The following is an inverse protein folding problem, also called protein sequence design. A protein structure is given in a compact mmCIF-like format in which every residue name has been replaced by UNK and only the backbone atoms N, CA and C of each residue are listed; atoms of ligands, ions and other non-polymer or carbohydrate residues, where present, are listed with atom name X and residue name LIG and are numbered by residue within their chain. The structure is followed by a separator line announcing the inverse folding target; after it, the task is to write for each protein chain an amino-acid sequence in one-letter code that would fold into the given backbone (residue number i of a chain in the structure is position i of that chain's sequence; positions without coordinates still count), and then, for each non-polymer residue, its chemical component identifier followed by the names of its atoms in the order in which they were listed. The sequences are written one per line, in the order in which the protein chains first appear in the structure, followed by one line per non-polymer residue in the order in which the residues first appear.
data_IF_070291573070
#
_entry.id   IF_070291573070
#
_cell.length_a   1.000
_cell.length_b   1.000
_cell.length_c   1.000
_cell.angle_alpha   90.00
_cell.angle_beta   90.00
_cell.angle_gamma   90.00
#
_symmetry.space_group_name_H-M   'P 1'
#
loop_
_entity.id
_entity.type
_entity.pdbx_description
1 polymer ?
#
# COMPACT_ATOMS: atom_id res chain seq x y z
N UNK A 1 -7.43 -1.89 28.88
CA UNK A 1 -6.89 -0.85 27.71
C UNK A 1 -5.37 -0.23 27.83
N UNK A 2 -4.91 0.82 28.48
CA UNK A 2 -4.55 1.82 28.40
C UNK A 2 -2.53 1.60 28.40
N UNK A 3 -2.45 0.54 29.42
CA UNK A 3 -0.99 -0.04 29.29
C UNK A 3 -0.75 -0.69 28.12
N UNK A 4 -1.26 -1.45 27.25
CA UNK A 4 -1.19 -2.03 26.16
C UNK A 4 -1.25 -1.04 24.82
N UNK A 5 -1.95 0.06 24.74
CA UNK A 5 -1.93 1.22 23.75
C UNK A 5 -0.44 1.94 23.55
N UNK A 6 0.16 1.94 24.74
CA UNK A 6 1.32 2.55 25.46
C UNK A 6 2.61 1.57 25.05
N UNK A 7 2.05 0.08 24.42
CA UNK A 7 3.53 -0.50 24.39
C UNK A 7 3.99 -0.23 22.55
N UNK A 8 5.53 0.07 22.23
CA UNK A 8 5.97 0.56 21.35
C UNK A 8 5.54 -1.12 20.13
N UNK A 9 6.20 -2.17 21.14
CA UNK A 9 5.41 -3.75 20.14
C UNK A 9 4.36 -3.50 19.55
N UNK A 10 3.11 -2.94 19.69
CA UNK A 10 1.86 -2.70 19.04
C UNK A 10 1.51 -1.66 18.18
N UNK A 11 2.37 -0.53 18.27
CA UNK A 11 2.07 0.38 17.67
C UNK A 11 3.12 0.20 16.61
N UNK A 12 4.27 -0.42 16.13
CA UNK A 12 5.44 -1.19 15.64
C UNK A 12 4.38 -1.95 14.83
N UNK A 13 3.68 -2.89 15.22
CA UNK A 13 3.06 -3.56 14.04
C UNK A 13 1.78 -3.42 13.97
N UNK A 14 1.38 -1.89 13.78
CA UNK A 14 0.79 -1.38 13.19
C UNK A 14 0.79 -0.62 12.02
N UNK A 15 2.24 0.29 12.22
CA UNK A 15 2.99 0.55 11.46
C UNK A 15 3.51 -0.63 10.37
N UNK A 16 4.16 -1.78 10.84
CA UNK A 16 4.72 -2.30 10.09
C UNK A 16 3.78 -3.20 8.93
N UNK A 17 2.75 -3.01 9.64
CA UNK A 17 1.16 -4.06 8.91
C UNK A 17 0.58 -2.77 7.65
N UNK A 18 0.78 -1.23 8.20
CA UNK A 18 -0.06 -0.56 7.36
C UNK A 18 0.77 -0.28 6.06
N UNK A 19 2.31 0.11 6.42
CA UNK A 19 3.60 0.80 5.38
C UNK A 19 3.15 -0.07 4.38
N UNK A 20 3.79 -1.28 4.63
CA UNK A 20 4.18 -1.96 3.21
C UNK A 20 2.88 -2.52 2.43
N UNK A 21 1.84 -1.91 2.76
CA UNK A 21 0.25 -2.75 2.09
C UNK A 21 -0.02 -1.46 1.30
N UNK A 22 0.05 -0.36 1.46
CA UNK A 22 0.16 1.41 1.09
C UNK A 22 1.48 1.40 -0.14
N UNK A 23 2.44 1.32 0.53
CA UNK A 23 3.57 0.83 -0.77
C UNK A 23 3.53 -0.17 -1.88
N UNK A 24 3.28 -1.46 -1.52
CA UNK A 24 2.89 -2.38 -2.59
C UNK A 24 1.27 -1.66 -3.36
N UNK A 25 0.60 -0.99 -3.23
CA UNK A 25 -0.84 -0.12 -3.95
C UNK A 25 -0.02 0.72 -4.54
N UNK A 26 0.92 1.66 -3.92
CA UNK A 26 1.29 2.93 -4.53
C UNK A 26 2.34 2.36 -5.86
N UNK A 27 3.20 1.14 -5.88
CA UNK A 27 3.73 0.67 -6.31
C UNK A 27 3.04 -0.05 -7.67
N UNK A 28 2.32 -0.86 -7.45
CA UNK A 28 1.24 -1.39 -8.49
C UNK A 28 0.03 0.00 -9.30
N UNK A 29 -0.03 0.96 -8.66
CA UNK A 29 -0.82 1.99 -9.42
C UNK A 29 0.48 2.32 -10.19
N UNK A 30 1.60 2.66 -9.81
CA UNK A 30 2.96 3.42 -10.37
C UNK A 30 3.18 2.71 -11.72
N UNK A 31 2.92 1.38 -11.79
CA UNK A 31 3.59 0.67 -12.59
C UNK A 31 2.05 0.76 -13.63
N UNK A 32 1.22 0.08 -13.44
CA UNK A 32 -0.03 0.31 -14.28
C UNK A 32 0.04 1.78 -15.46
N UNK A 33 -0.20 3.15 -14.14
CA UNK A 33 0.31 4.34 -14.40
C UNK A 33 1.40 4.37 -15.80
N UNK A 34 2.36 3.82 -15.84
CA UNK A 34 3.93 3.44 -16.84
C UNK A 34 3.66 2.98 -17.85
N UNK A 35 2.15 2.31 -17.98
CA UNK A 35 2.08 1.69 -18.86
C UNK A 35 0.91 1.53 -19.54
N UNK A 36 -0.18 2.03 -19.06
CA UNK A 36 -0.92 2.82 -19.85
C UNK A 36 -0.70 4.57 -20.34
N UNK A 37 0.31 5.21 -19.30
CA UNK A 37 0.19 6.40 -20.23
C UNK A 37 1.69 6.77 -19.85
N UNK A 38 2.56 6.46 -20.57
CA UNK A 38 3.66 6.59 -20.68
C UNK A 38 4.66 7.52 -20.82
N UNK A 39 3.91 8.64 -21.88
CA UNK A 39 4.15 10.41 -21.62
C UNK A 39 4.31 11.16 -20.53
N UNK A 40 2.89 10.83 -19.60
CA UNK A 40 2.52 11.52 -18.97
C UNK A 40 3.68 11.07 -17.48
N UNK A 41 4.05 9.44 -17.66
CA UNK A 41 4.72 9.31 -16.29
C UNK A 41 6.38 9.84 -16.44
N UNK A 42 6.58 9.67 -18.20
CA UNK A 42 8.09 10.11 -17.96
C UNK A 42 8.47 11.71 -17.01
N UNK A 43 7.33 12.78 -17.76
CA UNK A 43 7.17 13.38 -17.32
C UNK A 43 6.96 14.15 -15.24
N UNK A 44 6.42 13.24 -14.88
CA UNK A 44 6.63 13.11 -13.17
C UNK A 44 7.39 12.09 -12.43
N UNK A 45 8.48 11.38 -13.39
CA UNK A 45 9.12 10.30 -13.12
C UNK A 45 10.28 10.84 -11.54
N UNK A 46 10.76 11.78 -11.48
CA UNK A 46 11.47 12.11 -11.07
C UNK A 46 11.11 12.38 -9.12
N UNK A 47 9.63 12.90 -9.11
CA UNK A 47 9.34 13.40 -7.97
C UNK A 47 8.61 11.81 -7.42
N UNK A 48 7.97 11.08 -7.94
CA UNK A 48 7.25 9.83 -7.77
C UNK A 48 7.19 9.74 -6.31
N UNK A 49 8.75 8.55 -6.74
CA UNK A 49 9.09 8.23 -5.19
C UNK A 49 9.14 8.72 -4.44
N UNK A 50 9.30 10.28 -4.30
CA UNK A 50 9.32 10.33 -2.67
C UNK A 50 8.06 11.22 -2.41
N UNK A 51 7.20 11.54 -3.57
CA UNK A 51 5.48 11.76 -3.34
C UNK A 51 4.80 10.78 -2.79
N UNK A 52 4.90 9.55 -2.92
CA UNK A 52 4.56 8.19 -3.14
C UNK A 52 5.10 7.81 -1.25
N UNK A 53 6.07 8.08 -1.13
CA UNK A 53 7.01 7.81 0.17
C UNK A 53 6.43 8.46 1.01
N UNK A 54 6.56 10.18 0.90
CA UNK A 54 5.67 11.07 1.92
C UNK A 54 4.00 10.78 2.20
N UNK A 55 3.13 10.54 0.80
CA UNK A 55 1.86 10.21 1.43
C UNK A 55 1.80 8.78 2.14
N UNK A 56 2.47 7.39 1.93
CA UNK A 56 2.43 6.73 2.80
C UNK A 56 2.91 6.86 4.23
N UNK A 57 3.99 7.91 4.17
CA UNK A 57 4.00 8.29 5.08
C UNK A 57 3.04 8.71 6.37
N UNK A 58 2.65 9.78 5.70
CA UNK A 58 1.28 10.96 6.38
C UNK A 58 0.20 10.23 6.96
N UNK A 59 -0.09 9.35 5.60
CA UNK A 59 -1.23 8.21 5.86
C UNK A 59 -0.99 7.60 7.60
N UNK A 60 0.49 6.70 7.20
CA UNK A 60 0.27 5.79 8.34
C UNK A 60 0.39 6.75 9.56
N UNK A 61 1.23 7.65 9.51
CA UNK A 61 1.48 7.81 11.38
C UNK A 61 -0.03 8.60 11.33
N UNK A 62 -0.84 9.28 10.68
CA UNK A 62 -2.33 9.60 10.95
C UNK A 62 -3.22 8.52 11.46
N UNK A 63 -2.97 7.48 10.65
CA UNK A 63 -4.13 6.44 11.18
C UNK A 63 -3.56 5.79 12.30
N UNK A 64 -2.31 5.79 12.40
CA UNK A 64 -1.77 5.47 14.02
C UNK A 64 -2.49 6.40 14.69
N UNK A 65 -2.56 7.69 14.93
CA UNK A 65 -2.79 8.81 15.72
C UNK A 65 -4.40 8.72 15.82
N UNK A 66 -5.25 8.28 15.19
CA UNK A 66 -6.60 7.78 15.20
C UNK A 66 -6.92 6.77 16.16
N UNK A 67 -5.71 5.91 15.78
CA UNK A 67 -5.58 4.13 16.75
C UNK A 67 -5.19 4.89 18.36
N UNK A 68 -4.61 5.80 18.47
CA UNK A 68 -4.08 6.12 19.90
C UNK A 68 -5.06 7.15 20.07
N UNK A 69 -6.19 7.69 19.77
CA UNK A 69 -7.07 8.25 20.12
C UNK A 69 -8.43 7.91 20.66
N UNK A 70 -8.68 6.49 19.96
CA UNK A 70 -9.32 5.94 19.99
C UNK A 70 -9.11 4.33 21.38
N UNK A 71 -8.21 4.17 21.46
CA UNK A 71 -7.60 3.21 22.81
C UNK A 71 -7.30 4.02 24.37
N UNK A 72 -7.49 5.03 23.99
CA UNK A 72 -6.84 6.20 25.12
C UNK A 72 -8.01 6.94 25.75
N UNK A 73 -8.89 7.73 24.63
CA UNK A 73 -9.92 8.43 25.08
C UNK A 73 -11.30 7.84 24.93
N UNK A 74 -11.71 6.96 23.93
CA UNK A 74 -12.92 6.39 23.99
C UNK A 74 -12.88 4.92 24.76
N UNK A 75 -12.10 4.30 24.70
CA UNK A 75 -12.42 2.37 25.55
C UNK A 75 -11.50 2.46 26.47
N UNK A 76 -11.29 3.82 27.41
CA UNK A 76 -10.16 3.48 28.52
C UNK A 76 -10.60 2.23 29.55
N UNK A 77 -11.57 1.44 29.92
CA UNK A 77 -11.93 0.39 30.98
C UNK A 77 -12.16 -1.19 30.35
N UNK A 78 -11.10 -1.20 29.83
CA UNK A 78 -11.37 -3.02 29.88
C UNK A 78 -10.58 -3.38 30.11
N UNK A 79 -10.36 -4.93 30.75
CA UNK A 79 -9.85 -5.45 31.73
C UNK A 79 -8.69 -5.67 31.21
N UNK A 80 -8.02 -5.89 31.81
CA UNK A 80 -6.18 -5.62 31.64
C UNK A 80 -5.77 -6.99 31.07
N UNK A 81 -5.79 -7.46 29.99
CA UNK A 81 -5.53 -9.15 29.94
C UNK A 81 -3.89 -8.92 29.12
N UNK A 82 -2.94 -10.15 29.57
CA UNK A 82 -1.71 -10.68 29.52
C UNK A 82 -1.68 -10.41 28.15
N UNK A 83 -2.24 -10.33 27.18
CA UNK A 83 -1.85 -10.39 25.71
C UNK A 83 -2.15 -9.34 25.07
N UNK A 84 -1.14 -8.43 24.50
CA UNK A 84 -1.58 -7.22 23.58
C UNK A 84 -2.15 -7.27 22.55
N UNK A 85 -2.94 -7.46 21.90
CA UNK A 85 -3.39 -7.36 20.12
C UNK A 85 -3.76 -5.89 19.72
N UNK A 86 -4.14 -5.63 18.42
CA UNK A 86 -4.55 -4.29 17.83
C UNK A 86 -5.75 -4.17 18.50
N UNK A 87 -6.72 -5.31 18.10
CA UNK A 87 -7.94 -5.35 18.96
C UNK A 87 -8.29 -4.53 20.13
N UNK A 88 -7.14 -5.40 21.49
CA UNK A 88 -7.32 -4.91 22.54
C UNK A 88 -6.58 -3.85 23.06
N UNK A 89 -5.52 -3.11 22.30
CA UNK A 89 -5.18 -1.93 21.93
C UNK A 89 -5.81 -1.22 21.30
N UNK A 90 -6.45 -0.97 20.77
CA UNK A 90 -6.80 0.45 19.74
C UNK A 90 -8.83 0.28 19.65
N UNK A 91 -9.39 -0.81 20.34
CA UNK A 91 -10.82 -1.35 19.57
C UNK A 91 -10.70 -2.25 18.51
N UNK A 92 -11.96 -3.22 18.91
CA UNK A 92 -12.30 -3.66 17.36
C UNK A 92 -12.04 -2.91 16.15
N UNK A 93 -13.11 -2.02 16.58
CA UNK A 93 -12.87 -1.20 15.18
C UNK A 93 -12.08 -0.43 14.23
N UNK A 94 -10.90 0.01 15.22
CA UNK A 94 -10.06 0.32 14.61
C UNK A 94 -9.04 -1.36 14.14
N UNK A 95 -9.09 -2.18 14.55
CA UNK A 95 -8.32 -3.25 14.41
C UNK A 95 -9.04 -3.55 13.25
N UNK A 96 -10.43 -3.50 12.97
CA UNK A 96 -11.03 -3.81 11.60
C UNK A 96 -10.82 -3.39 10.32
N UNK A 97 -10.80 -1.93 10.58
CA UNK A 97 -10.41 -0.73 9.43
C UNK A 97 -8.71 -0.64 9.04
N UNK A 98 -7.98 -0.97 10.27
CA UNK A 98 -6.89 -1.57 10.13
C UNK A 98 -6.09 -2.86 9.21
N UNK A 99 -6.73 -3.74 9.52
CA UNK A 99 -6.80 -5.22 8.97
C UNK A 99 -7.16 -4.74 7.30
N UNK A 100 -8.75 -4.40 7.08
CA UNK A 100 -9.05 -3.74 6.21
C UNK A 100 -8.26 -2.99 4.87
N UNK A 101 -8.04 -2.01 5.33
CA UNK A 101 -7.02 -1.42 4.47
C UNK A 101 -5.15 -2.21 4.41
N UNK A 102 -5.03 -2.92 5.48
CA UNK A 102 -3.90 -3.73 4.89
C UNK A 102 -4.26 -4.67 3.70
N UNK A 103 -5.14 -5.68 4.03
CA UNK A 103 -5.94 -6.35 2.96
C UNK A 103 -6.06 -5.87 1.51
N UNK A 104 -6.68 -5.26 1.29
CA UNK A 104 -7.41 -3.80 0.03
C UNK A 104 -6.10 -3.49 -0.31
N UNK A 105 -4.66 -2.98 0.06
CA UNK A 105 -4.12 -2.26 -0.18
C UNK A 105 -3.12 -3.60 -1.37
N UNK A 106 -2.22 -4.33 -0.30
CA UNK A 106 -1.99 -5.83 -0.83
C UNK A 106 -2.91 -6.51 -2.30
N UNK A 107 -3.97 -6.55 -1.87
CA UNK A 107 -5.09 -7.16 -3.04
C UNK A 107 -5.02 -5.94 -4.21
N UNK A 108 -5.09 -4.31 -4.11
CA UNK A 108 -5.79 -3.80 -4.82
C UNK A 108 -4.04 -3.85 -6.00
N UNK A 109 -2.91 -3.64 -4.92
CA UNK A 109 -1.40 -3.89 -5.34
C UNK A 109 -0.89 -4.64 -6.08
N UNK A 110 -1.55 -6.24 -5.77
CA UNK A 110 -1.08 -7.06 -6.36
C UNK A 110 -1.89 -7.01 -7.79
N UNK A 111 -2.86 -6.80 -7.78
CA UNK A 111 -4.04 -6.80 -8.98
C UNK A 111 -3.78 -6.22 -10.13
N UNK A 112 -3.63 -4.82 -9.56
CA UNK A 112 -2.70 -3.60 -10.27
C UNK A 112 -1.44 -4.00 -10.80
N UNK A 113 -0.22 -4.75 -10.40
CA UNK A 113 1.16 -4.93 -10.57
C UNK A 113 0.46 -6.01 -11.44
N UNK A 114 -0.25 -6.94 -11.51
CA UNK A 114 -0.70 -7.76 -12.45
C UNK A 114 -0.89 -7.87 -13.94
N UNK A 115 -2.04 -6.78 -13.83
CA UNK A 115 -2.71 -6.52 -14.86
C UNK A 115 -1.53 -5.55 -15.61
N UNK A 116 -0.42 -4.35 -15.30
CA UNK A 116 0.30 -3.58 -15.87
C UNK A 116 1.38 -4.69 -16.21
N UNK A 117 1.90 -6.10 -15.74
CA UNK A 117 2.67 -6.80 -16.30
C UNK A 117 1.84 -7.52 -17.41
N UNK A 118 0.33 -7.96 -17.56
CA UNK A 118 0.02 -8.64 -18.71
C UNK A 118 0.04 -7.49 -20.03
N UNK A 119 -0.70 -6.44 -19.62
CA UNK A 119 -0.24 -5.22 -20.83
C UNK A 119 0.94 -5.14 -21.66
N UNK A 120 2.25 -4.84 -20.83
CA UNK A 120 3.56 -4.92 -20.93
C UNK A 120 4.00 -6.49 -21.73
N UNK A 121 3.24 -7.42 -21.36
CA UNK A 121 3.76 -8.83 -22.10
C UNK A 121 3.00 -8.67 -23.43
N UNK A 122 1.92 -8.15 -23.79
CA UNK A 122 1.05 -7.87 -24.57
C UNK A 122 1.78 -7.49 -25.35
N UNK A 123 2.36 -5.97 -25.30
CA UNK A 123 2.82 -4.88 -26.20
C UNK A 123 4.14 -5.18 -26.32
N UNK A 124 4.96 -6.46 -25.90
CA UNK A 124 6.22 -6.65 -26.08
C UNK A 124 5.77 -7.88 -27.31
N UNK A 125 5.05 -8.60 -27.37
CA UNK A 125 4.76 -9.74 -28.60
C UNK A 125 4.56 -8.93 -29.56
N UNK A 126 3.45 -7.64 -29.77
CA UNK A 126 3.30 -7.13 -30.85
C UNK A 126 4.63 -5.73 -31.10
N UNK A 127 5.27 -5.70 -30.19
CA UNK A 127 6.73 -4.50 -30.80
C UNK A 127 7.59 -5.90 -31.54
N UNK A 128 7.69 -6.89 -30.97
CA UNK A 128 8.25 -8.01 -31.77
C UNK A 128 8.06 -8.38 -32.78
N UNK A 129 7.18 -8.68 -33.16
CA UNK A 129 5.85 -9.08 -34.58
C UNK A 129 6.44 -8.06 -35.57
N UNK A 130 5.99 -6.61 -35.41
CA UNK A 130 6.33 -5.63 -36.03
C UNK A 130 7.51 -5.14 -36.99
N UNK A 131 8.61 -5.43 -35.93
CA UNK A 131 10.13 -5.52 -35.66
C UNK A 131 10.76 -6.70 -36.75
N UNK A 132 10.46 -7.57 -36.89
CA UNK A 132 10.51 -8.83 -37.69
C UNK A 132 9.97 -8.50 -39.01
N UNK A 133 8.42 -7.90 -39.18
CA UNK A 133 8.50 -7.31 -40.71
C UNK A 133 8.87 -6.88 -41.19
N UNK A 134 9.56 -5.57 -40.90
CA UNK A 134 10.38 -4.67 -41.09
C UNK A 134 11.69 -5.02 -42.03
N UNK A 135 12.46 -5.79 -41.29
CA UNK A 135 13.56 -6.67 -41.95
C UNK A 135 13.06 -7.66 -42.53
N UNK A 136 12.04 -8.47 -42.90
CA UNK A 136 11.44 -8.94 -43.79
C UNK A 136 11.65 -8.09 -45.49
N UNK A 137 10.98 -6.88 -44.90
CA UNK A 137 10.40 -6.03 -46.12
C UNK A 137 11.85 -4.72 -46.59
N UNK A 138 12.67 -5.38 -45.97
CA UNK A 138 14.27 -4.38 -46.61
C UNK A 138 15.61 -5.57 -47.26
N UNK A 139 14.72 -6.68 -46.89
CA UNK A 139 15.40 -7.81 -47.90
C UNK A 139 15.15 -7.60 -49.29
#
# INVERSE_FOLDING_TARGET
MQECARQVSTSLNVIGGQWPSLLTLMLGLERLSAVLFPFWFHRLNSRHQIISALFTSVFTFSSMGVGLYMGLVVTPDEPTVFVCSIGKSYGSDYATYNYGITIAGHVIGFTTTMLAFFITRVQMERAGFNRRKELQNLK
#
